data_IF_269327348417
#
_entry.id   IF_269327348417
#
_cell.length_a   1.000
_cell.length_b   1.000
_cell.length_c   1.000
_cell.angle_alpha   90.00
_cell.angle_beta   90.00
_cell.angle_gamma   90.00
#
_symmetry.space_group_name_H-M   'P 1'
#
loop_
_entity.id
_entity.type
_entity.pdbx_description
1 polymer ?
#
# COMPACT_ATOMS: atom_id res chain seq x y z
N UNK A 1 22.94 2.50 -5.40
CA UNK A 1 23.21 2.05 -4.43
C UNK A 1 21.65 1.49 -3.98
N UNK A 2 20.87 2.83 -3.73
CA UNK A 2 19.49 2.61 -3.29
C UNK A 2 18.84 1.80 -4.69
N UNK A 3 19.02 1.64 -5.96
CA UNK A 3 18.30 1.29 -7.16
C UNK A 3 18.11 -0.34 -6.76
N UNK A 4 19.60 -1.01 -5.82
CA UNK A 4 19.53 -2.39 -5.70
C UNK A 4 18.33 -2.76 -4.58
N UNK A 5 18.02 -1.77 -3.72
CA UNK A 5 17.30 -2.24 -2.69
C UNK A 5 16.08 -2.09 -3.31
N UNK A 6 15.28 -1.17 -4.05
CA UNK A 6 14.00 -0.82 -5.16
C UNK A 6 13.85 -2.42 -5.59
N UNK A 7 14.94 -3.14 -6.13
CA UNK A 7 14.78 -4.14 -7.20
C UNK A 7 14.70 -5.62 -6.37
N UNK A 8 15.42 -5.39 -5.51
CA UNK A 8 14.98 -6.69 -4.08
C UNK A 8 13.91 -6.08 -3.55
N UNK A 9 12.87 -5.38 -3.42
CA UNK A 9 11.66 -4.98 -3.08
C UNK A 9 10.64 -5.20 -4.43
N UNK A 10 11.07 -5.24 -5.44
CA UNK A 10 10.20 -5.62 -6.54
C UNK A 10 10.17 -6.88 -6.32
N UNK A 11 10.82 -7.89 -6.10
CA UNK A 11 11.33 -9.22 -6.81
C UNK A 11 10.59 -9.78 -5.57
N UNK A 12 10.00 -9.54 -4.55
CA UNK A 12 9.73 -10.35 -2.87
C UNK A 12 8.07 -9.71 -2.53
N UNK A 13 7.55 -9.56 -3.87
CA UNK A 13 6.11 -8.92 -4.05
C UNK A 13 5.52 -10.33 -3.88
N UNK A 14 5.17 -10.59 -2.62
CA UNK A 14 4.58 -12.42 -2.47
C UNK A 14 3.96 -12.54 -3.09
N UNK A 15 3.78 -13.60 -3.83
CA UNK A 15 2.73 -14.49 -4.38
C UNK A 15 1.56 -14.72 -3.29
N UNK A 16 1.72 -14.15 -2.18
CA UNK A 16 0.75 -15.06 -0.78
C UNK A 16 0.15 -13.54 -0.61
N UNK A 17 -1.33 -13.79 -0.46
CA UNK A 17 -1.79 -12.53 0.41
C UNK A 17 -1.02 -12.12 1.35
N UNK A 18 -0.01 -11.15 1.81
CA UNK A 18 0.61 -10.80 3.19
C UNK A 18 -0.29 -9.86 3.49
N UNK A 19 -1.43 -9.17 3.17
CA UNK A 19 -2.81 -8.76 3.74
C UNK A 19 -4.02 -9.48 4.64
N UNK A 20 -3.81 -11.04 4.11
CA UNK A 20 -4.19 -11.54 4.26
C UNK A 20 -3.56 -12.39 5.76
N UNK A 21 -2.53 -12.46 5.63
CA UNK A 21 -1.92 -13.01 7.04
C UNK A 21 -2.01 -12.12 7.74
N UNK A 22 -1.17 -10.54 7.50
CA UNK A 22 -1.74 -9.04 8.73
C UNK A 22 -2.54 -9.59 9.43
N UNK A 23 -3.94 -9.22 8.99
CA UNK A 23 -4.80 -9.01 9.02
C UNK A 23 -6.30 -9.85 9.35
N UNK A 24 -5.98 -11.20 8.66
CA UNK A 24 -6.53 -12.10 9.22
C UNK A 24 -7.62 -12.23 10.49
N UNK A 25 -7.03 -12.29 11.38
CA UNK A 25 -6.77 -12.51 13.02
C UNK A 25 -7.89 -11.23 13.60
N UNK A 26 -8.13 -9.93 12.40
CA UNK A 26 -8.92 -8.85 12.95
C UNK A 26 -9.68 -8.55 11.85
N UNK A 27 -10.07 -9.36 10.84
CA UNK A 27 -10.89 -9.02 9.90
C UNK A 27 -11.70 -10.16 8.95
N UNK A 28 -12.56 -10.73 9.50
CA UNK A 28 -13.03 -12.14 8.69
C UNK A 28 -13.83 -11.79 7.76
N UNK A 29 -13.28 -11.88 6.39
CA UNK A 29 -13.62 -11.78 4.78
C UNK A 29 -13.24 -12.49 3.95
N UNK A 30 -14.00 -12.83 2.89
CA UNK A 30 -14.45 -13.78 1.91
C UNK A 30 -12.75 -13.60 1.05
N UNK A 31 -12.62 -15.01 0.82
CA UNK A 31 -11.53 -15.16 0.05
C UNK A 31 -10.68 -14.33 -1.36
N UNK A 32 -12.61 -14.01 -1.73
CA UNK A 32 -12.74 -12.79 -2.61
C UNK A 32 -12.22 -11.81 -2.19
N UNK A 33 -13.00 -11.12 -1.56
CA UNK A 33 -12.71 -9.65 -0.69
C UNK A 33 -11.10 -9.42 -0.32
N UNK A 34 -10.15 -10.70 -0.03
CA UNK A 34 -8.72 -10.54 0.02
C UNK A 34 -7.86 -10.50 -0.82
N UNK A 35 -8.86 -11.06 -2.06
CA UNK A 35 -7.97 -11.21 -3.41
C UNK A 35 -8.06 -9.12 -4.05
N UNK A 36 -8.97 -8.79 -4.03
CA UNK A 36 -9.72 -7.39 -3.83
C UNK A 36 -8.75 -6.73 -3.60
N UNK A 37 -8.61 -6.64 -1.84
CA UNK A 37 -7.65 -5.95 -1.43
C UNK A 37 -6.47 -6.03 -1.32
N UNK A 38 -6.10 -7.35 -1.57
CA UNK A 38 -4.45 -7.06 -2.30
C UNK A 38 -4.45 -6.67 -3.36
N UNK A 39 -5.18 -5.95 -4.71
CA UNK A 39 -5.21 -5.76 -5.83
C UNK A 39 -4.68 -4.04 -5.37
N UNK A 40 -5.55 -3.62 -3.95
CA UNK A 40 -5.60 -2.19 -4.12
C UNK A 40 -3.98 -1.83 -3.26
N UNK A 41 -3.69 -3.06 -2.56
CA UNK A 41 -2.79 -2.46 -1.70
C UNK A 41 -1.21 -2.48 -2.53
N UNK A 42 -1.19 -3.56 -4.15
CA UNK A 42 -0.32 -3.44 -4.88
C UNK A 42 -0.19 -2.01 -5.42
N UNK A 43 -1.40 -1.65 -5.70
CA UNK A 43 -1.94 -0.32 -6.44
C UNK A 43 -1.36 0.51 -5.71
N UNK A 44 -1.19 0.99 -4.21
CA UNK A 44 -0.47 1.81 -3.27
C UNK A 44 0.40 1.78 -3.23
N UNK A 45 1.16 0.65 -3.13
CA UNK A 45 2.53 0.67 -2.74
C UNK A 45 3.44 0.50 -4.23
N UNK A 46 2.98 1.22 -5.25
CA UNK A 46 3.14 0.92 -6.62
C UNK A 46 3.45 2.42 -7.16
N UNK A 47 2.63 3.19 -6.60
CA UNK A 47 2.35 5.02 -6.94
C UNK A 47 3.05 5.50 -5.64
N UNK A 48 3.22 5.05 -4.35
CA UNK A 48 3.75 5.56 -3.26
C UNK A 48 5.45 5.07 -4.04
N UNK A 49 5.88 3.95 -4.49
CA UNK A 49 7.07 3.85 -4.30
C UNK A 49 7.27 4.76 -6.10
N UNK A 50 6.33 4.55 -6.97
CA UNK A 50 6.66 5.60 -8.36
C UNK A 50 6.54 7.20 -7.81
N UNK A 51 5.85 7.76 -6.54
CA UNK A 51 5.59 9.15 -5.92
C UNK A 51 7.34 9.25 -5.40
N UNK A 52 7.69 8.30 -4.73
CA UNK A 52 9.29 8.68 -3.99
C UNK A 52 10.47 9.03 -5.14
N UNK A 53 10.36 7.84 -6.14
CA UNK A 53 11.35 7.85 -7.13
C UNK A 53 11.24 9.63 -7.93
N UNK A 54 9.81 9.92 -8.30
CA UNK A 54 9.67 11.49 -8.78
C UNK A 54 10.24 12.54 -7.75
N UNK A 55 9.84 12.42 -6.61
CA UNK A 55 9.87 13.24 -5.72
C UNK A 55 12.00 13.52 -5.13
N UNK A 56 12.32 12.21 -4.94
CA UNK A 56 13.66 12.26 -4.93
C UNK A 56 14.66 12.57 -6.16
N UNK A 57 14.05 12.37 -7.20
CA UNK A 57 14.97 13.12 -8.45
C UNK A 57 14.88 14.36 -8.73
N UNK A 58 13.75 14.86 -8.71
CA UNK A 58 13.21 16.15 -9.12
C UNK A 58 13.18 17.40 -7.51
N UNK A 59 13.11 17.36 -6.24
CA UNK A 59 12.89 17.62 -5.51
C UNK A 59 14.16 18.21 -4.66
N UNK A 60 14.31 18.78 -4.14
CA UNK A 60 15.24 19.37 -2.76
C UNK A 60 14.86 18.16 -1.26
N UNK A 61 15.76 17.85 -0.34
CA UNK A 61 16.03 17.37 0.36
C UNK A 61 14.83 17.51 1.13
N UNK A 62 15.08 18.86 1.48
CA UNK A 62 13.95 19.61 2.53
C UNK A 62 12.45 19.06 2.11
N UNK A 63 12.20 19.52 1.04
CA UNK A 63 10.91 19.10 0.45
C UNK A 63 10.26 17.02 0.31
N UNK A 64 11.50 16.43 -0.07
CA UNK A 64 11.82 15.18 0.42
C UNK A 64 11.07 14.94 1.66
N UNK A 65 11.76 15.34 2.66
CA UNK A 65 11.34 14.98 3.93
C UNK A 65 10.30 15.24 4.57
N UNK A 66 9.63 16.41 4.20
CA UNK A 66 8.28 16.71 4.01
C UNK A 66 7.46 16.15 3.55
N UNK A 67 7.41 15.61 2.30
CA UNK A 67 6.75 14.60 1.83
C UNK A 67 6.27 13.37 2.14
N UNK A 68 7.57 12.75 2.82
CA UNK A 68 7.21 11.78 3.60
C UNK A 68 6.44 11.94 5.13
N UNK A 69 6.66 12.97 5.51
CA UNK A 69 5.83 13.33 6.91
C UNK A 69 4.69 13.67 6.50
N UNK A 70 4.60 14.54 5.93
CA UNK A 70 3.39 15.51 5.63
C UNK A 70 2.06 14.90 4.33
N UNK A 71 3.09 14.67 3.08
CA UNK A 71 2.77 14.22 2.19
C UNK A 71 1.74 12.42 1.95
N UNK A 72 2.54 11.62 2.73
CA UNK A 72 2.26 10.15 2.54
C UNK A 72 0.72 10.61 3.65
N UNK A 73 0.95 10.95 4.84
CA UNK A 73 -0.47 11.02 6.00
C UNK A 73 -1.34 10.93 4.88
N UNK A 74 -1.52 12.36 4.05
CA UNK A 74 -3.32 12.30 3.07
C UNK A 74 -3.39 11.20 2.27
N UNK A 75 -2.50 10.56 1.66
CA UNK A 75 -2.27 9.79 0.80
C UNK A 75 -2.75 8.29 1.66
N UNK A 76 -2.53 7.93 2.80
CA UNK A 76 -2.77 6.95 3.88
C UNK A 76 -4.15 7.11 4.43
N UNK A 77 -4.51 8.20 4.88
CA UNK A 77 -5.83 8.86 4.96
C UNK A 77 -7.13 7.94 3.57
N UNK A 78 -6.64 8.69 2.33
CA UNK A 78 -7.33 8.35 1.31
C UNK A 78 -7.38 6.97 0.84
N UNK A 79 -5.80 6.26 0.83
CA UNK A 79 -6.52 4.55 0.74
C UNK A 79 -7.46 4.26 1.90
N UNK A 80 -6.94 4.27 2.70
CA UNK A 80 -7.46 4.03 4.45
C UNK A 80 -9.15 3.77 4.08
N UNK A 81 -10.01 5.40 3.63
CA UNK A 81 -10.76 5.55 3.08
C UNK A 81 -11.36 4.75 1.61
N UNK A 82 -10.91 4.88 1.08
CA UNK A 82 -10.96 3.91 -0.48
C UNK A 82 -11.11 2.28 -0.35
N UNK A 83 -10.28 1.73 1.09
CA UNK A 83 -10.23 0.10 0.95
C UNK A 83 -11.39 0.00 1.70
N UNK A 84 -12.14 0.77 2.96
CA UNK A 84 -12.89 0.69 3.81
C UNK A 84 -14.41 0.14 3.55
N UNK A 85 -14.21 1.02 2.25
CA UNK A 85 -16.08 0.17 1.66
C UNK A 85 -15.63 -1.01 1.14
N UNK A 86 -14.50 -1.44 0.61
CA UNK A 86 -14.23 -2.88 -0.24
C UNK A 86 -14.07 -4.10 1.29
N UNK A 87 -13.72 -3.77 2.06
CA UNK A 87 -13.77 -4.08 3.53
C UNK A 87 -15.04 -4.58 3.90
N UNK A 88 -16.12 -4.11 3.72
CA UNK A 88 -17.63 -3.65 4.14
C UNK A 88 -18.49 -4.37 3.41
N UNK A 89 -18.12 -4.17 2.47
CA UNK A 89 -18.83 -5.37 0.89
C UNK A 89 -18.42 -6.96 1.30
N UNK A 90 -17.49 -7.22 1.24
CA UNK A 90 -16.91 -8.50 1.35
C UNK A 90 -16.82 -9.31 2.97
N UNK A 91 -17.32 -8.29 4.04
CA UNK A 91 -16.94 -8.76 5.47
C UNK A 91 -18.01 -9.65 5.56
N UNK A 92 -17.58 -10.74 6.13
CA UNK A 92 -18.70 -12.10 6.51
C UNK A 92 -19.44 -11.44 7.36
N UNK A 93 -20.82 -11.37 7.65
CA UNK A 93 -21.63 -10.74 8.88
C UNK A 93 -21.85 -12.34 9.31
N UNK A 94 -21.37 -12.94 10.38
CA UNK A 94 -21.45 -13.92 11.44
C UNK A 94 -22.57 -14.12 12.16
#
# INVERSE_FOLDING_TARGET
MLFAGVLFFGKYITRKNLLKMFFQNKINLKNEGWKRLNYYWIYFFLFVATLNEIVWRTQSELFWVNFKVWGLLPITILFTACTFPVIKKYKLEK
#
